data_IF_624584111129
#
_entry.id   IF_624584111129
#
_cell.length_a   1.000
_cell.length_b   1.000
_cell.length_c   1.000
_cell.angle_alpha   90.00
_cell.angle_beta   90.00
_cell.angle_gamma   90.00
#
_symmetry.space_group_name_H-M   'P 1'
#
loop_
_entity.id
_entity.type
_entity.pdbx_description
1 polymer ?
#
# COMPACT_ATOMS: atom_id res chain seq x y z
N UNK A 1 -19.57 23.26 -15.49
CA UNK A 1 -19.77 22.54 -16.39
C UNK A 1 -19.20 20.56 -15.96
N UNK A 2 -19.60 19.97 -16.00
CA UNK A 2 -19.54 18.57 -15.55
C UNK A 2 -18.23 18.26 -16.66
N UNK A 3 -17.60 17.34 -16.33
CA UNK A 3 -16.00 17.49 -17.50
C UNK A 3 -16.46 15.79 -17.09
N UNK A 4 -16.58 15.46 -18.92
CA UNK A 4 -16.94 13.88 -18.95
C UNK A 4 -16.06 13.59 -18.95
N UNK A 5 -16.24 12.06 -17.82
CA UNK A 5 -14.78 11.34 -17.10
C UNK A 5 -14.71 10.48 -18.46
N UNK A 6 -13.24 10.28 -18.27
CA UNK A 6 -12.28 9.30 -18.87
C UNK A 6 -13.39 7.97 -18.84
N UNK A 7 -13.60 7.28 -20.21
CA UNK A 7 -15.03 6.18 -20.41
C UNK A 7 -13.99 4.72 -19.50
N UNK A 8 -12.56 4.45 -19.40
CA UNK A 8 -11.89 3.47 -18.41
C UNK A 8 -12.34 4.31 -17.01
N UNK A 9 -12.13 5.20 -16.57
CA UNK A 9 -11.98 5.58 -15.18
C UNK A 9 -13.62 5.77 -14.71
N UNK A 10 -14.52 5.81 -15.54
CA UNK A 10 -16.18 5.77 -14.79
C UNK A 10 -16.56 3.90 -14.97
N UNK A 11 -15.55 3.01 -15.74
CA UNK A 11 -15.36 1.75 -15.71
C UNK A 11 -15.68 1.24 -14.29
N UNK A 12 -13.77 2.09 -14.04
CA UNK A 12 -13.50 1.51 -12.93
C UNK A 12 -14.09 2.66 -11.49
N UNK A 13 -14.76 3.08 -11.34
CA UNK A 13 -15.91 3.59 -10.42
C UNK A 13 -16.81 2.85 -10.25
N UNK A 14 -17.66 2.22 -10.91
CA UNK A 14 -18.38 1.16 -11.16
C UNK A 14 -18.03 0.31 -10.81
N UNK A 15 -17.02 -0.66 -11.01
CA UNK A 15 -15.99 -2.08 -9.93
C UNK A 15 -16.08 -1.26 -9.09
N UNK A 16 -15.59 -0.16 -8.63
CA UNK A 16 -15.31 0.13 -6.78
C UNK A 16 -16.32 0.25 -6.16
N UNK A 17 -17.27 0.96 -6.64
CA UNK A 17 -18.78 0.99 -6.21
C UNK A 17 -19.14 -0.32 -5.82
N UNK A 18 -19.08 -1.53 -6.80
CA UNK A 18 -19.46 -2.76 -6.57
C UNK A 18 -19.10 -3.52 -5.91
N UNK A 19 -17.89 -3.56 -5.22
CA UNK A 19 -16.94 -4.14 -4.54
C UNK A 19 -16.94 -3.32 -3.34
N UNK A 20 -17.39 -2.31 -2.96
CA UNK A 20 -17.39 -1.33 -1.75
C UNK A 20 -18.93 -1.92 -1.40
N UNK A 21 -19.68 -2.08 -2.01
CA UNK A 21 -21.27 -2.89 -1.56
C UNK A 21 -20.77 -4.23 -0.98
N UNK A 22 -20.56 -4.80 -1.57
CA UNK A 22 -19.98 -6.53 -1.03
C UNK A 22 -19.29 -6.23 0.67
N UNK A 23 -18.15 -5.23 0.25
CA UNK A 23 -17.64 -4.52 1.69
C UNK A 23 -18.66 -4.49 2.91
N UNK A 24 -19.37 -3.57 2.07
CA UNK A 24 -19.92 -2.76 3.63
C UNK A 24 -21.54 -3.68 4.03
N UNK A 25 -21.60 -4.64 2.71
CA UNK A 25 -22.46 -5.78 3.54
C UNK A 25 -22.09 -6.56 4.56
N UNK A 26 -20.54 -7.58 4.29
CA UNK A 26 -20.42 -7.91 5.18
C UNK A 26 -19.67 -7.10 6.77
N UNK A 27 -18.95 -6.17 6.66
CA UNK A 27 -19.25 -5.26 7.69
C UNK A 27 -20.01 -4.95 8.47
N UNK A 28 -21.79 -5.01 8.47
CA UNK A 28 -22.73 -5.01 9.23
C UNK A 28 -23.01 -6.79 9.84
N UNK A 29 -22.53 -7.77 9.32
CA UNK A 29 -22.48 -9.00 9.90
C UNK A 29 -21.04 -9.50 10.87
N UNK A 30 -20.47 -8.56 10.95
CA UNK A 30 -18.87 -9.04 11.78
C UNK A 30 -19.03 -9.62 13.07
N UNK A 31 -19.95 -9.06 13.52
CA UNK A 31 -20.61 -9.65 14.89
C UNK A 31 -21.21 -11.05 15.29
N UNK A 32 -21.98 -11.45 14.27
CA UNK A 32 -22.34 -12.61 14.34
C UNK A 32 -21.67 -13.86 13.29
N UNK A 33 -20.29 -13.21 13.11
CA UNK A 33 -19.27 -13.91 12.70
C UNK A 33 -18.02 -14.21 13.27
N UNK A 34 -18.33 -13.45 14.26
CA UNK A 34 -16.64 -13.71 15.51
C UNK A 34 -17.03 -14.81 16.12
N UNK A 35 -18.34 -15.40 16.12
CA UNK A 35 -19.27 -16.23 16.64
C UNK A 35 -19.16 -17.77 15.60
N UNK A 36 -19.20 -17.78 14.27
CA UNK A 36 -19.07 -18.81 13.71
C UNK A 36 -17.80 -19.71 13.33
N UNK A 37 -18.34 -21.16 12.73
CA UNK A 37 -17.01 -22.43 12.39
C UNK A 37 -16.08 -21.99 11.91
N UNK A 38 -15.72 -21.28 11.18
CA UNK A 38 -14.85 -20.55 9.92
C UNK A 38 -13.77 -19.16 11.15
N UNK A 39 -12.75 -19.56 10.78
CA UNK A 39 -11.65 -18.65 11.40
C UNK A 39 -11.95 -17.06 11.05
N UNK A 40 -11.49 -15.63 11.83
CA UNK A 40 -11.68 -14.47 11.36
C UNK A 40 -10.66 -14.27 9.83
N UNK A 41 -9.98 -15.01 9.82
CA UNK A 41 -8.70 -14.59 8.88
C UNK A 41 -9.97 -15.44 7.35
N UNK A 42 -10.52 -16.76 7.63
CA UNK A 42 -10.82 -17.36 6.63
C UNK A 42 -12.19 -16.74 5.86
N UNK A 43 -12.81 -15.93 7.15
CA UNK A 43 -13.99 -14.73 6.14
C UNK A 43 -13.70 -13.56 4.94
N UNK A 44 -12.25 -12.91 6.05
CA UNK A 44 -12.12 -12.37 5.17
C UNK A 44 -11.46 -12.36 3.91
N UNK A 45 -10.98 -13.47 3.51
CA UNK A 45 -10.34 -13.59 2.17
C UNK A 45 -11.49 -14.28 1.37
N UNK A 46 -13.03 -14.76 1.65
CA UNK A 46 -14.18 -14.79 1.10
C UNK A 46 -14.17 -13.39 1.02
N UNK A 47 -14.47 -12.58 1.79
CA UNK A 47 -14.71 -10.87 1.62
C UNK A 47 -13.87 -10.41 0.22
N UNK A 48 -13.24 -10.21 0.60
CA UNK A 48 -11.22 -9.93 -0.80
C UNK A 48 -11.77 -10.57 -2.04
N UNK A 49 -11.87 -11.90 -2.08
CA UNK A 49 -11.87 -12.80 -3.15
C UNK A 49 -13.35 -12.05 -4.16
N UNK A 50 -14.56 -12.38 -3.45
CA UNK A 50 -16.07 -11.67 -3.64
C UNK A 50 -15.49 -10.03 -4.22
N UNK A 51 -14.95 -9.60 -3.58
CA UNK A 51 -14.72 -7.82 -4.06
C UNK A 51 -13.79 -7.83 -5.27
N UNK A 52 -12.69 -8.85 -5.36
CA UNK A 52 -11.69 -9.07 -6.18
C UNK A 52 -12.46 -9.66 -7.70
N UNK A 53 -13.33 -10.27 -7.75
CA UNK A 53 -14.43 -11.47 -8.19
C UNK A 53 -15.25 -10.58 -9.42
N UNK A 54 -15.29 -9.34 -8.19
CA UNK A 54 -16.88 -8.50 -9.07
C UNK A 54 -16.33 -7.48 -9.84
N UNK A 55 -14.66 -7.02 -9.28
CA UNK A 55 -13.93 -5.79 -9.99
C UNK A 55 -13.88 -6.22 -11.09
N UNK A 56 -13.21 -7.75 -10.90
CA UNK A 56 -12.68 -8.85 -12.43
C UNK A 56 -13.31 -8.50 -13.38
N UNK A 57 -15.13 -8.89 -13.03
CA UNK A 57 -15.72 -9.48 -14.09
C UNK A 57 -16.41 -7.90 -14.38
N UNK A 58 -16.75 -6.91 -13.70
CA UNK A 58 -17.00 -5.47 -14.43
C UNK A 58 -16.12 -4.69 -15.05
N UNK A 59 -14.53 -5.02 -15.19
CA UNK A 59 -13.17 -4.57 -15.96
C UNK A 59 -13.48 -5.49 -17.13
N UNK A 60 -13.46 -6.75 -16.90
CA UNK A 60 -13.09 -7.41 -18.34
C UNK A 60 -14.49 -7.62 -19.09
N UNK A 61 -15.54 -7.50 -18.84
CA UNK A 61 -16.67 -7.37 -19.87
C UNK A 61 -16.48 -5.79 -20.57
N UNK A 62 -16.14 -4.98 -19.88
CA UNK A 62 -15.81 -3.70 -20.88
C UNK A 62 -14.99 -3.85 -21.32
N UNK A 63 -13.56 -4.42 -20.93
CA UNK A 63 -12.29 -3.90 -21.54
C UNK A 63 -11.60 -5.97 -21.35
N UNK A 64 -12.03 -6.72 -22.48
CA UNK A 64 -11.77 -8.06 -22.04
C UNK A 64 -10.13 -8.41 -22.88
N UNK A 65 -9.75 -7.62 -23.41
CA UNK A 65 -8.24 -7.66 -23.90
C UNK A 65 -7.31 -6.83 -22.54
N UNK A 66 -7.82 -6.36 -21.34
CA UNK A 66 -6.60 -5.86 -20.92
C UNK A 66 -6.12 -6.79 -19.97
N UNK A 67 -5.15 -6.57 -19.36
CA UNK A 67 -4.38 -7.49 -18.24
C UNK A 67 -4.92 -6.96 -16.89
N UNK A 68 -4.71 -7.77 -15.87
CA UNK A 68 -5.16 -7.88 -14.32
C UNK A 68 -3.55 -8.16 -13.68
N UNK A 69 -3.61 -7.34 -12.78
CA UNK A 69 -2.65 -7.36 -12.04
C UNK A 69 -3.99 -7.32 -9.87
N UNK A 70 -3.96 -8.57 -9.69
CA UNK A 70 -4.61 -8.15 -8.51
C UNK A 70 -4.13 -8.87 -7.25
N UNK A 71 -4.74 -8.17 -5.67
CA UNK A 71 -3.79 -8.62 -4.56
C UNK A 71 -4.20 -10.42 -4.29
N UNK A 72 -4.91 -10.77 -4.90
CA UNK A 72 -5.54 -12.28 -4.04
C UNK A 72 -5.36 -13.19 -5.33
N UNK A 73 -5.75 -12.65 -6.85
CA UNK A 73 -5.53 -14.18 -7.69
C UNK A 73 -3.83 -13.35 -8.96
N UNK A 74 -3.27 -12.29 -8.20
CA UNK A 74 -2.01 -12.40 -8.82
C UNK A 74 -2.10 -11.82 -10.56
N UNK A 75 -1.69 -12.54 -11.54
CA UNK A 75 -2.19 -12.74 -13.08
C UNK A 75 -2.61 -13.73 -13.56
N UNK A 76 -3.43 -14.33 -12.96
CA UNK A 76 -4.17 -15.32 -13.22
C UNK A 76 -5.16 -14.91 -14.66
N UNK A 77 -5.97 -13.58 -14.13
CA UNK A 77 -7.10 -13.09 -15.20
C UNK A 77 -6.40 -12.05 -16.23
N UNK A 78 -7.68 -11.78 -17.26
CA UNK A 78 -7.21 -10.85 -18.17
C UNK A 78 -5.75 -11.44 -19.30
N UNK A 79 -5.87 -10.55 -20.56
CA UNK A 79 -4.72 -11.00 -21.10
C UNK A 79 -3.43 -11.06 -20.67
N UNK A 80 -2.44 -11.83 -21.07
CA UNK A 80 -1.45 -11.90 -20.11
C UNK A 80 -0.07 -10.91 -21.01
N UNK A 81 -0.44 -10.69 -22.38
CA UNK A 81 0.53 -9.71 -23.05
C UNK A 81 -0.48 -8.41 -23.67
N UNK A 82 -0.57 -7.81 -22.37
CA UNK A 82 -1.71 -6.52 -23.01
C UNK A 82 -0.98 -5.14 -22.24
N UNK A 83 -0.49 -4.07 -23.12
CA UNK A 83 0.03 -3.02 -22.70
C UNK A 83 -1.35 -2.08 -22.00
N UNK A 84 -2.23 -2.60 -21.24
CA UNK A 84 -2.98 -1.84 -20.38
C UNK A 84 -3.12 -3.16 -19.63
N UNK A 85 -3.08 -2.67 -18.17
CA UNK A 85 -2.86 -3.22 -17.03
C UNK A 85 -3.91 -2.86 -15.78
N UNK A 86 -4.89 -3.67 -15.39
CA UNK A 86 -5.70 -3.32 -14.06
C UNK A 86 -4.68 -3.96 -12.85
N UNK A 87 -4.21 -2.74 -11.84
CA UNK A 87 -3.88 -3.09 -10.68
C UNK A 87 -4.73 -2.95 -9.51
N UNK A 88 -4.99 -3.92 -8.83
CA UNK A 88 -6.33 -4.09 -8.08
C UNK A 88 -6.28 -4.47 -6.82
N UNK A 89 -6.64 -3.68 -5.91
CA UNK A 89 -5.93 -4.11 -4.29
C UNK A 89 -7.78 -4.04 -3.96
N UNK A 90 -8.54 -5.04 -3.41
CA UNK A 90 -9.79 -5.12 -3.14
C UNK A 90 -10.37 -4.90 -2.14
N UNK A 91 -9.67 -4.63 -0.92
CA UNK A 91 -9.79 -4.57 0.49
C UNK A 91 -8.73 -4.10 0.99
N UNK A 92 -7.91 -2.88 0.88
CA UNK A 92 -6.98 -1.83 1.68
C UNK A 92 -7.53 -1.92 2.93
N UNK A 93 -6.90 -2.65 4.06
CA UNK A 93 -6.43 -2.46 4.94
C UNK A 93 -7.93 -3.65 5.87
N UNK A 94 -7.23 -4.82 5.06
CA UNK A 94 -8.24 -6.27 5.51
C UNK A 94 -8.32 -5.98 6.97
N UNK A 95 -7.51 -6.05 8.35
CA UNK A 95 -7.16 -5.88 9.85
C UNK A 95 -8.25 -5.04 10.19
N UNK A 96 -8.15 -3.93 9.60
CA UNK A 96 -9.36 -2.49 10.39
C UNK A 96 -10.72 -3.22 9.62
N UNK A 97 -10.57 -3.66 8.73
CA UNK A 97 -12.16 -4.60 8.65
C UNK A 97 -12.11 -5.67 9.14
N UNK A 98 -11.63 -6.21 9.40
CA UNK A 98 -11.80 -7.06 11.07
C UNK A 98 -12.01 -6.83 12.56
N UNK A 99 -11.78 -5.82 12.58
CA UNK A 99 -11.25 -5.37 14.19
C UNK A 99 -12.83 -4.11 13.78
N UNK A 100 -13.47 -4.00 12.91
CA UNK A 100 -14.67 -3.32 12.73
C UNK A 100 -13.95 -1.74 13.14
N UNK A 101 -12.55 -1.54 12.61
CA UNK A 101 -11.88 -0.06 12.75
C UNK A 101 -12.55 0.82 11.15
N UNK A 102 -13.12 1.69 11.32
CA UNK A 102 -13.60 2.02 9.25
C UNK A 102 -12.47 3.21 8.98
N UNK A 103 -11.57 1.99 8.47
CA UNK A 103 -10.42 2.75 7.84
C UNK A 103 -9.88 2.01 6.66
N UNK A 104 -10.41 1.63 6.01
CA UNK A 104 -10.45 0.70 4.16
C UNK A 104 -11.08 1.26 3.31
N UNK A 105 -10.12 0.97 2.16
CA UNK A 105 -10.72 1.34 0.91
C UNK A 105 -10.92 -0.09 -0.20
N UNK A 106 -11.43 0.14 -1.40
CA UNK A 106 -11.10 -0.26 -2.37
C UNK A 106 -10.28 0.29 -3.35
N UNK A 107 -9.09 -0.12 -4.52
CA UNK A 107 -8.26 1.00 -4.78
C UNK A 107 -7.99 -0.56 -6.20
N UNK A 108 -8.12 1.17 -7.44
CA UNK A 108 -7.78 0.60 -8.85
C UNK A 108 -7.62 1.65 -9.21
N UNK A 109 -6.28 0.75 -10.16
CA UNK A 109 -5.30 1.91 -10.79
C UNK A 109 -5.42 1.32 -12.33
N UNK A 110 -5.41 1.65 -13.04
CA UNK A 110 -4.64 1.42 -14.65
C UNK A 110 -3.53 1.80 -15.52
N UNK A 111 -2.62 0.78 -15.41
CA UNK A 111 -1.54 1.27 -16.26
C UNK A 111 -1.33 0.90 -17.44
N UNK A 112 -0.62 2.25 -18.50
CA UNK A 112 -0.30 1.82 -20.06
C UNK A 112 0.80 2.02 -20.07
N UNK A 113 1.73 1.07 -20.47
CA UNK A 113 2.80 0.74 -20.87
C UNK A 113 3.58 0.76 -19.72
N UNK A 114 3.18 0.23 -18.37
CA UNK A 114 3.92 0.66 -16.95
C UNK A 114 3.76 2.15 -17.00
N UNK A 115 2.98 2.71 -17.14
CA UNK A 115 2.37 4.41 -16.52
C UNK A 115 0.98 4.47 -16.17
N UNK A 116 0.66 4.97 -14.72
CA UNK A 116 -0.56 4.65 -14.25
C UNK A 116 -1.38 5.49 -14.56
N UNK A 117 -2.43 5.81 -15.93
CA UNK A 117 -2.88 6.59 -16.34
C UNK A 117 -4.06 6.57 -16.04
N UNK A 118 -4.73 6.25 -15.09
CA UNK A 118 -6.29 5.82 -14.15
C UNK A 118 -5.82 5.44 -12.71
N UNK A 119 -6.70 5.76 -11.80
CA UNK A 119 -6.57 5.36 -10.58
C UNK A 119 -8.04 5.60 -10.06
N UNK A 120 -8.50 5.14 -9.39
CA UNK A 120 -9.88 5.19 -8.22
C UNK A 120 -9.26 4.36 -6.92
N UNK A 121 -9.43 5.66 -5.64
CA UNK A 121 -9.47 4.68 -4.03
C UNK A 121 -11.06 5.14 -3.51
N UNK A 122 -11.51 3.86 -3.23
CA UNK A 122 -13.17 4.57 -2.80
C UNK A 122 -13.10 3.62 -1.02
N UNK A 123 -13.63 4.58 -0.10
CA UNK A 123 -13.73 4.68 0.92
C UNK A 123 -15.48 4.46 1.41
N UNK A 124 -15.66 2.92 1.45
CA UNK A 124 -17.50 2.60 1.65
C UNK A 124 -17.69 2.93 2.92
N UNK A 125 -16.67 3.37 3.66
CA UNK A 125 -17.58 3.65 5.46
C UNK A 125 -17.80 4.85 5.14
N UNK A 126 -17.31 5.79 4.24
CA UNK A 126 -17.66 7.38 4.47
C UNK A 126 -18.25 8.00 2.92
N UNK A 127 -17.96 6.82 1.56
CA UNK A 127 -18.46 7.25 0.82
C UNK A 127 -17.94 8.03 0.05
N UNK A 128 -16.63 8.33 0.22
CA UNK A 128 -15.42 8.62 -0.38
C UNK A 128 -15.05 8.20 -1.63
N UNK A 129 -15.26 8.90 -2.56
CA UNK A 129 -14.64 8.81 -3.93
C UNK A 129 -13.32 9.59 -4.36
N UNK A 130 -12.20 8.94 -4.73
CA UNK A 130 -11.02 9.61 -4.61
C UNK A 130 -10.44 8.98 -6.39
N UNK A 131 -10.23 9.82 -6.92
CA UNK A 131 -10.37 9.82 -8.44
C UNK A 131 -9.20 10.56 -9.12
N UNK A 132 -8.59 9.97 -10.16
CA UNK A 132 -7.59 11.06 -10.89
C UNK A 132 -7.77 9.91 -12.63
N UNK A 133 -7.57 11.49 -13.42
CA UNK A 133 -7.03 10.77 -14.88
C UNK A 133 -5.50 11.63 -14.93
N UNK A 134 -4.64 10.90 -15.84
CA UNK A 134 -3.69 11.88 -16.02
C UNK A 134 -4.00 13.22 -16.72
N UNK A 135 -3.30 14.63 -16.47
CA UNK A 135 -3.33 15.43 -17.11
C UNK A 135 -5.01 16.05 -16.63
N UNK A 136 -5.75 15.92 -15.72
CA UNK A 136 -7.23 15.91 -15.98
C UNK A 136 -7.58 16.34 -14.01
N UNK A 137 -6.45 16.20 -13.66
CA UNK A 137 -6.57 16.72 -12.04
C UNK A 137 -7.14 14.96 -11.11
N UNK A 138 -6.48 15.71 -9.91
CA UNK A 138 -7.48 14.17 -8.98
C UNK A 138 -8.45 15.15 -8.25
N UNK A 139 -9.39 14.42 -8.16
CA UNK A 139 -10.79 14.75 -7.28
C UNK A 139 -11.36 13.84 -6.02
N UNK A 140 -11.80 14.36 -5.35
CA UNK A 140 -12.58 13.65 -4.31
C UNK A 140 -14.36 13.90 -4.30
N UNK A 141 -14.77 13.44 -4.50
CA UNK A 141 -16.86 12.94 -5.48
C UNK A 141 -16.43 14.21 -6.22
N UNK A 142 -17.40 15.25 -5.90
CA UNK A 142 -17.18 16.24 -7.35
C UNK A 142 -16.38 17.49 -6.54
N UNK A 143 -15.39 17.27 -6.08
CA UNK A 143 -14.16 18.51 -5.92
C UNK A 143 -13.25 18.34 -5.94
N UNK A 144 -12.40 19.02 -6.75
CA UNK A 144 -11.43 18.74 -6.82
C UNK A 144 -10.03 19.18 -5.87
N UNK A 145 -9.02 17.89 -5.59
CA UNK A 145 -8.57 18.08 -4.83
C UNK A 145 -6.87 18.84 -5.18
N UNK A 146 -5.94 19.26 -3.90
CA UNK A 146 -4.91 19.78 -3.87
C UNK A 146 -3.97 19.76 -2.17
N UNK A 147 -2.98 18.57 -3.11
CA UNK A 147 -1.72 18.92 -1.44
C UNK A 147 -1.78 19.90 -0.51
N UNK A 148 -1.43 19.84 0.50
CA UNK A 148 -1.09 20.89 1.22
C UNK A 148 -0.47 21.76 1.13
N UNK A 149 -0.55 23.28 1.49
CA UNK A 149 0.75 24.39 1.33
C UNK A 149 1.42 24.53 2.55
N UNK A 150 1.61 23.38 3.72
CA UNK A 150 3.06 23.80 4.69
C UNK A 150 4.13 23.24 3.90
N UNK A 151 5.11 24.43 4.22
CA UNK A 151 5.83 24.32 4.17
C UNK A 151 7.42 23.68 4.96
N UNK A 152 7.08 23.77 6.44
CA UNK A 152 7.83 22.77 7.28
C UNK A 152 7.41 21.78 7.54
N UNK A 153 8.16 20.51 7.66
CA UNK A 153 8.22 19.07 8.08
C UNK A 153 8.14 19.70 9.63
N UNK A 154 8.10 20.33 10.55
CA UNK A 154 7.97 20.56 11.92
C UNK A 154 6.49 20.82 12.00
N UNK A 155 5.50 21.53 11.00
CA UNK A 155 4.49 21.67 11.23
C UNK A 155 3.40 20.68 10.45
N UNK A 156 4.19 19.50 9.98
CA UNK A 156 3.29 18.61 9.08
C UNK A 156 2.87 17.84 9.84
N UNK A 157 1.40 17.08 9.26
CA UNK A 157 1.10 15.84 9.94
C UNK A 157 1.49 14.57 8.97
N UNK A 158 2.25 13.30 9.06
CA UNK A 158 2.97 12.78 8.31
C UNK A 158 2.12 11.00 8.61
N UNK A 159 1.99 10.72 7.65
CA UNK A 159 1.39 9.50 7.49
C UNK A 159 2.61 7.93 7.32
N UNK A 160 2.00 7.16 8.05
CA UNK A 160 3.30 5.75 7.89
C UNK A 160 2.62 4.38 8.22
N UNK A 161 2.73 3.80 7.86
CA UNK A 161 2.57 2.01 7.95
C UNK A 161 3.80 1.37 8.77
N UNK A 162 3.40 0.75 9.64
CA UNK A 162 4.61 -0.39 10.48
C UNK A 162 4.72 -1.81 9.50
N UNK A 163 6.23 -1.92 9.54
CA UNK A 163 5.96 -3.24 9.30
C UNK A 163 5.65 -4.07 10.50
N UNK A 164 4.63 -4.99 9.99
CA UNK A 164 4.44 -6.50 10.55
C UNK A 164 4.65 -7.49 10.00
N UNK A 165 5.18 -8.15 8.47
CA UNK A 165 5.63 -9.27 8.06
C UNK A 165 6.75 -9.89 8.47
N UNK A 166 7.11 -11.42 8.81
CA UNK A 166 7.86 -11.74 8.89
C UNK A 166 8.85 -11.76 8.23
N UNK A 167 10.03 -11.27 8.78
CA UNK A 167 11.29 -11.14 8.28
C UNK A 167 11.41 -9.27 7.93
N UNK A 168 10.64 -8.44 8.60
CA UNK A 168 11.01 -7.47 8.65
C UNK A 168 11.79 -6.56 9.04
N UNK A 169 12.23 -6.05 8.91
CA UNK A 169 13.66 -5.14 10.00
C UNK A 169 12.72 -3.85 10.62
N UNK A 170 12.26 -4.46 11.95
CA UNK A 170 11.36 -3.84 13.10
C UNK A 170 12.83 -3.07 13.49
N UNK A 171 13.98 -3.35 13.51
CA UNK A 171 15.07 -2.02 14.41
C UNK A 171 15.17 -1.13 13.43
N UNK A 172 15.31 -1.43 12.08
CA UNK A 172 15.61 -0.03 10.97
C UNK A 172 14.07 0.90 11.06
N UNK A 173 13.35 -0.09 10.89
CA UNK A 173 11.55 1.35 10.87
C UNK A 173 11.90 2.12 12.16
N UNK A 174 11.87 1.24 13.25
CA UNK A 174 11.94 1.81 14.80
C UNK A 174 12.84 3.35 14.53
N UNK A 175 14.10 3.39 14.05
CA UNK A 175 14.79 4.30 14.39
C UNK A 175 14.46 5.85 12.75
N UNK A 176 13.64 4.89 11.63
CA UNK A 176 13.47 5.53 10.74
C UNK A 176 12.59 6.72 11.63
N UNK A 177 11.22 5.91 11.97
CA UNK A 177 9.87 6.50 12.81
C UNK A 177 10.55 7.49 14.31
N UNK A 178 11.38 7.38 14.55
CA UNK A 178 11.87 8.18 15.35
C UNK A 178 12.18 9.17 15.03
N UNK A 179 12.99 9.27 13.95
CA UNK A 179 13.83 10.10 13.33
C UNK A 179 12.51 11.42 12.65
N UNK A 180 11.48 10.99 12.01
CA UNK A 180 10.61 11.43 11.38
C UNK A 180 9.83 11.80 12.24
N UNK A 181 9.39 11.74 13.71
CA UNK A 181 8.84 11.98 15.05
C UNK A 181 9.48 13.16 15.27
N UNK A 182 10.55 12.63 15.40
CA UNK A 182 11.30 14.21 16.20
C UNK A 182 11.56 15.63 15.51
N UNK A 183 11.10 15.80 14.01
CA UNK A 183 11.09 16.45 12.76
C UNK A 183 9.26 17.10 12.78
N UNK A 184 8.49 16.34 13.20
CA UNK A 184 7.19 16.11 12.32
C UNK A 184 5.91 16.93 13.39
N UNK A 185 5.13 17.28 13.46
CA UNK A 185 3.91 17.83 14.27
C UNK A 185 3.33 16.52 14.89
N UNK A 186 3.22 15.76 14.12
CA UNK A 186 3.13 14.16 14.89
C UNK A 186 2.92 13.21 13.25
N UNK A 187 2.87 12.15 13.72
CA UNK A 187 2.16 11.27 12.59
C UNK A 187 0.97 10.21 12.89
N UNK A 188 0.59 9.76 12.01
CA UNK A 188 -0.84 8.70 11.89
C UNK A 188 -0.23 7.74 11.11
N UNK A 189 -0.88 6.30 11.75
CA UNK A 189 -0.84 5.21 11.32
C UNK A 189 -2.48 4.56 11.28
N UNK A 190 -3.17 5.10 10.30
CA UNK A 190 -4.27 4.51 10.43
C UNK A 190 -4.62 3.33 9.69
N UNK A 191 -3.81 2.57 9.17
CA UNK A 191 -3.55 1.17 8.26
C UNK A 191 -4.20 0.83 6.89
N UNK A 192 -4.71 1.85 6.13
CA UNK A 192 -4.79 1.44 4.54
C UNK A 192 -3.87 2.19 3.88
N UNK A 193 -3.13 1.83 3.44
CA UNK A 193 -1.75 2.38 2.87
C UNK A 193 -2.29 3.23 1.31
N UNK A 194 -2.81 2.82 0.22
CA UNK A 194 -4.18 3.52 -0.14
C UNK A 194 -5.17 4.64 -0.23
N UNK A 195 -5.32 4.64 1.08
CA UNK A 195 -6.16 5.67 1.65
C UNK A 195 -5.01 7.04 2.32
N UNK A 196 -4.14 6.30 3.09
CA UNK A 196 -3.16 7.36 3.55
C UNK A 196 -2.74 8.57 1.91
N UNK A 197 -2.19 7.60 1.52
CA UNK A 197 -1.67 8.26 -0.03
C UNK A 197 -2.55 9.39 -0.81
N UNK A 198 -4.34 8.89 -0.62
CA UNK A 198 -5.48 9.75 -0.64
C UNK A 198 -5.54 11.36 -0.08
N UNK A 199 -5.43 11.34 1.40
CA UNK A 199 -4.96 11.92 2.17
C UNK A 199 -3.93 12.98 2.33
N UNK A 200 -2.98 12.27 1.68
CA UNK A 200 -1.68 13.26 1.35
C UNK A 200 -2.44 14.24 0.34
N UNK A 201 -3.00 13.50 -1.00
CA UNK A 201 -3.49 14.45 -1.98
C UNK A 201 -4.30 15.20 -1.65
N UNK A 202 -5.58 15.10 -0.51
CA UNK A 202 -6.84 15.92 0.08
C UNK A 202 -5.76 17.04 0.64
N UNK A 203 -4.53 16.85 1.12
CA UNK A 203 -3.91 17.95 2.31
C UNK A 203 -4.47 17.70 3.53
N UNK A 204 -5.17 16.89 4.03
CA UNK A 204 -5.19 15.64 5.21
C UNK A 204 -3.37 15.69 5.78
N UNK A 205 -3.16 15.19 5.44
CA UNK A 205 -1.41 15.14 5.23
C UNK A 205 -1.00 16.19 4.45
N UNK A 206 0.49 15.83 5.11
CA UNK A 206 1.41 17.10 4.31
C UNK A 206 2.81 15.67 3.94
N UNK A 207 2.67 14.41 4.33
CA UNK A 207 3.61 13.43 3.83
C UNK A 207 3.02 12.21 4.48
N UNK A 208 3.96 10.95 3.77
CA UNK A 208 3.51 9.71 3.94
C UNK A 208 4.77 9.26 3.67
N UNK A 209 5.29 8.04 4.54
CA UNK A 209 6.51 7.00 4.58
C UNK A 209 5.61 5.60 4.43
N UNK A 210 6.32 4.71 3.89
CA UNK A 210 5.89 3.23 4.35
C UNK A 210 6.96 2.54 3.32
N UNK A 211 7.40 1.31 4.17
CA UNK A 211 7.91 -0.10 3.54
C UNK A 211 6.97 -1.11 3.21
N UNK A 212 7.47 -1.78 2.30
CA UNK A 212 6.82 -3.09 2.43
C UNK A 212 5.75 -3.07 1.34
N UNK A 213 5.31 -2.16 0.58
CA UNK A 213 4.03 -1.56 -0.06
C UNK A 213 3.97 -2.56 -1.35
N UNK A 214 2.72 -3.07 -2.23
CA UNK A 214 2.71 -4.20 -3.30
C UNK A 214 2.11 -3.09 -4.22
N UNK A 215 2.33 -2.78 -5.51
CA UNK A 215 1.97 -2.01 -6.36
C UNK A 215 0.69 -1.92 -6.45
N UNK A 216 -0.65 -2.35 -6.16
CA UNK A 216 -1.95 -2.61 -5.83
C UNK A 216 -2.30 -1.67 -4.54
N UNK A 217 -1.49 -1.18 -3.87
CA UNK A 217 -1.41 -0.33 -2.29
C UNK A 217 -0.78 0.62 -3.19
N UNK A 218 -0.44 0.92 -4.01
CA UNK A 218 0.24 2.36 -4.64
C UNK A 218 0.02 3.14 -5.74
N UNK A 219 -0.46 2.20 -6.70
CA UNK A 219 -1.13 2.56 -8.27
C UNK A 219 -1.94 3.54 -8.44
N UNK A 220 -2.99 3.36 -7.79
CA UNK A 220 -4.15 4.20 -7.76
C UNK A 220 -3.52 5.76 -6.94
N UNK A 221 -3.02 5.35 -5.83
CA UNK A 221 -2.96 6.76 -4.60
C UNK A 221 -1.59 7.77 -5.81
N UNK A 222 -0.74 6.82 -6.21
CA UNK A 222 0.72 7.74 -7.15
C UNK A 222 0.12 8.69 -7.90
N UNK A 223 -0.99 8.01 -8.75
CA UNK A 223 -1.88 9.13 -9.42
C UNK A 223 -2.41 10.40 -9.38
N UNK A 224 -3.41 9.66 -7.94
CA UNK A 224 -4.41 11.11 -7.39
C UNK A 224 -3.05 11.90 -6.54
N UNK A 225 -2.11 11.65 -6.26
CA UNK A 225 -1.29 12.42 -5.47
C UNK A 225 -0.59 13.30 -6.35
N UNK A 226 -0.29 12.93 -7.68
CA UNK A 226 0.59 13.25 -8.60
C UNK A 226 -0.56 14.49 -9.14
N UNK A 227 -1.36 13.98 -9.71
CA UNK A 227 -2.71 14.89 -10.31
C UNK A 227 -3.53 16.37 -8.72
N UNK A 228 -3.33 15.69 -7.97
CA UNK A 228 -3.52 16.85 -6.62
C UNK A 228 -2.10 18.24 -6.68
N UNK A 229 -0.91 17.68 -7.63
CA UNK A 229 0.22 18.60 -7.24
C UNK A 229 1.15 17.95 -6.08
N UNK A 230 0.70 16.65 -5.45
CA UNK A 230 2.23 16.36 -4.90
C UNK A 230 3.06 15.82 -5.54
N UNK A 231 4.05 15.37 -4.91
CA UNK A 231 4.83 14.51 -5.46
C UNK A 231 5.49 12.84 -4.84
N UNK A 232 6.00 11.71 -5.37
CA UNK A 232 5.95 10.73 -4.96
C UNK A 232 7.10 10.23 -5.55
N UNK A 233 7.97 9.30 -4.74
CA UNK A 233 9.39 8.32 -4.73
C UNK A 233 9.72 7.00 -4.19
N UNK A 234 10.66 6.64 -4.40
CA UNK A 234 10.92 5.95 -3.55
C UNK A 234 11.64 6.79 -2.50
N UNK A 235 12.59 6.19 -1.04
CA UNK A 235 13.64 6.90 -0.05
C UNK A 235 14.25 8.02 -0.76
N UNK A 236 14.98 7.05 -2.02
CA UNK A 236 16.03 8.11 -2.60
C UNK A 236 15.06 9.11 -3.59
N UNK A 237 14.15 9.30 -3.52
CA UNK A 237 13.24 10.66 -4.55
C UNK A 237 13.35 9.72 -5.86
N UNK A 238 13.42 8.45 -6.14
CA UNK A 238 13.44 8.00 -7.52
C UNK A 238 11.93 7.45 -7.81
N UNK A 239 11.76 7.30 -9.34
CA UNK A 239 10.22 7.08 -9.91
C UNK A 239 10.11 5.47 -9.42
N UNK A 240 11.22 4.51 -9.07
CA UNK A 240 11.02 3.29 -9.43
C UNK A 240 9.96 2.49 -7.75
N UNK A 241 9.32 3.67 -7.28
CA UNK A 241 8.35 3.16 -6.02
C UNK A 241 7.66 2.59 -6.14
N UNK A 242 7.37 2.24 -7.02
CA UNK A 242 6.02 1.22 -7.20
C UNK A 242 6.09 0.05 -6.91
N UNK A 243 7.67 -0.40 -7.59
CA UNK A 243 8.08 -2.25 -7.11
C UNK A 243 8.67 -2.21 -6.00
N UNK A 244 9.96 -1.20 -6.26
CA UNK A 244 11.30 -0.91 -4.98
C UNK A 244 10.50 -1.40 -3.30
N UNK A 245 9.48 -1.16 -3.25
CA UNK A 245 8.34 -1.63 -2.07
C UNK A 245 8.95 -0.97 -0.71
N UNK A 246 9.69 0.97 -1.56
CA UNK A 246 9.78 1.91 -0.38
C UNK A 246 8.66 3.21 -1.20
N UNK A 247 8.20 3.71 -0.15
CA UNK A 247 7.47 5.01 -0.59
C UNK A 247 7.23 6.14 0.24
N UNK A 248 7.42 6.89 -0.54
CA UNK A 248 7.11 9.05 0.33
C UNK A 248 6.40 9.75 -0.56
N UNK A 249 5.58 10.07 0.29
CA UNK A 249 4.74 11.21 -0.83
C UNK A 249 4.41 12.37 -0.20
N UNK A 250 4.14 13.59 -0.25
CA UNK A 250 3.83 14.74 0.11
C UNK A 250 3.52 15.52 -0.54
N UNK A 251 3.24 17.10 -0.11
CA UNK A 251 3.67 17.97 -0.67
C UNK A 251 4.95 18.50 -1.37
N UNK A 252 5.26 19.49 -2.32
CA UNK A 252 6.61 19.45 -2.68
C UNK A 252 7.65 19.73 -1.49
N UNK A 253 7.42 20.57 -0.82
CA UNK A 253 8.04 21.06 0.33
C UNK A 253 8.36 20.34 1.06
N UNK A 254 7.82 19.34 1.90
CA UNK A 254 7.51 18.82 2.42
C UNK A 254 8.33 17.42 2.01
N UNK A 255 7.90 16.74 0.83
CA UNK A 255 8.64 15.77 0.42
C UNK A 255 10.36 15.61 0.34
N UNK A 256 10.79 16.99 -0.36
CA UNK A 256 12.23 16.99 -0.21
C UNK A 256 12.81 16.97 1.52
N UNK A 257 12.07 17.42 2.06
CA UNK A 257 12.69 17.11 3.65
C UNK A 257 12.43 15.82 3.72
N UNK A 258 11.40 14.98 3.61
CA UNK A 258 11.34 13.79 4.19
C UNK A 258 12.09 12.52 3.44
N UNK A 259 12.43 12.73 1.80
CA UNK A 259 13.51 12.51 1.61
C UNK A 259 14.97 12.46 2.02
N UNK A 260 15.36 13.85 2.52
CA UNK A 260 16.69 13.79 3.26
C UNK A 260 16.51 13.10 4.48
N UNK A 261 15.57 13.11 5.30
CA UNK A 261 15.32 12.09 6.31
C UNK A 261 15.55 10.51 6.40
N UNK A 262 15.30 9.99 5.00
CA UNK A 262 14.31 8.37 4.54
C UNK A 262 15.80 8.10 3.80
N UNK A 263 16.32 8.98 3.46
CA UNK A 263 17.70 8.27 2.36
C UNK A 263 18.35 7.44 2.88
N UNK A 264 18.83 7.68 4.13
CA UNK A 264 20.11 6.59 5.25
C UNK A 264 19.05 5.10 5.20
N UNK A 265 17.92 5.14 5.31
CA UNK A 265 16.97 3.81 5.49
C UNK A 265 16.27 3.59 3.95
N UNK A 266 17.12 3.50 2.72
CA UNK A 266 16.47 3.19 1.82
C UNK A 266 17.43 1.73 1.74
N UNK A 267 16.62 0.65 1.12
CA UNK A 267 17.27 -0.59 0.45
C UNK A 267 17.75 -0.75 -0.83
N UNK A 268 17.48 0.15 -1.56
CA UNK A 268 18.30 0.17 -2.65
C UNK A 268 19.35 0.32 -2.67
N UNK A 269 20.15 -1.01 -3.41
CA UNK A 269 21.60 -1.02 -3.75
C UNK A 269 22.04 0.17 -4.46
N UNK A 270 23.13 1.17 -3.83
CA UNK A 270 23.89 1.70 -4.26
C UNK A 270 25.02 1.23 -4.92
N UNK A 271 25.00 0.52 -6.23
CA UNK A 271 26.41 0.58 -7.18
C UNK A 271 27.15 1.88 -6.69
N UNK A 272 28.36 2.14 -6.60
CA UNK A 272 29.21 3.61 -5.96
C UNK A 272 29.33 4.15 -7.32
N UNK A 273 28.08 5.46 -7.79
CA UNK A 273 28.42 6.28 -8.57
C UNK A 273 29.65 6.78 -8.76
N UNK A 274 30.43 6.22 -9.43
CA UNK A 274 31.67 6.30 -10.14
C UNK A 274 32.17 8.02 -10.44
N UNK A 275 32.41 8.76 -10.36
CA UNK A 275 32.96 9.88 -11.02
C UNK A 275 33.11 10.05 -12.49
N UNK A 276 32.74 11.24 -13.47
CA UNK A 276 32.17 10.57 -15.15
C UNK A 276 33.92 10.87 -15.87
N UNK A 277 34.13 9.87 -15.91
CA UNK A 277 35.46 9.43 -16.91
C UNK A 277 34.88 9.79 -18.32
N UNK A 278 35.67 10.48 -19.15
CA UNK A 278 35.22 10.69 -20.56
C UNK A 278 34.88 10.28 -21.44
N UNK A 279 34.48 10.40 -22.37
CA UNK A 279 33.80 10.53 -23.52
C UNK A 279 34.20 8.96 -24.35
N UNK A 280 33.40 8.00 -24.86
CA UNK A 280 33.54 7.24 -26.07
C UNK A 280 32.46 6.82 -26.75
N UNK A 281 32.02 7.19 -27.58
CA UNK A 281 30.89 6.84 -28.58
C UNK A 281 30.82 5.22 -28.88
N UNK A 282 29.62 4.98 -28.67
CA UNK A 282 29.57 3.10 -28.89
C UNK A 282 27.58 3.09 -28.94
N UNK A 283 26.61 3.33 -30.25
CA UNK A 283 25.61 2.44 -30.20
C UNK A 283 24.60 2.22 -29.52
N UNK A 284 22.98 2.29 -29.47
CA UNK A 284 22.18 1.98 -29.13
C UNK A 284 22.12 0.82 -29.42
N UNK A 285 21.44 -1.00 -28.94
CA UNK A 285 20.09 -1.17 -28.45
C UNK A 285 20.41 -2.68 -27.29
N UNK A 286 19.79 -2.47 -26.48
CA UNK A 286 19.36 -3.28 -25.52
C UNK A 286 18.40 -3.26 -24.81
N UNK A 287 17.66 -4.13 -24.30
CA UNK A 287 15.97 -4.06 -23.59
C UNK A 287 16.49 -3.79 -22.46
N UNK A 288 15.47 -3.15 -21.54
CA UNK A 288 15.47 -2.55 -20.27
C UNK A 288 14.60 -4.29 -19.44
N UNK A 289 15.89 -5.16 -18.65
CA UNK A 289 15.20 -6.71 -17.94
C UNK A 289 14.00 -5.83 -17.43
N UNK A 290 12.77 -6.92 -17.89
CA UNK A 290 11.55 -6.54 -17.37
C UNK A 290 11.50 -7.00 -15.61
N UNK A 291 11.58 -5.67 -15.26
CA UNK A 291 11.41 -5.87 -13.57
C UNK A 291 10.62 -6.20 -12.66
N UNK A 292 9.52 -6.39 -14.34
CA UNK A 292 8.32 -7.16 -13.40
C UNK A 292 8.35 -9.00 -13.27
N UNK A 293 8.95 -9.20 -14.48
CA UNK A 293 9.46 -10.94 -13.81
C UNK A 293 9.80 -11.06 -13.12
N UNK A 294 11.65 -10.47 -12.65
CA UNK A 294 12.34 -10.18 -11.07
C UNK A 294 11.47 -10.24 -10.23
N UNK A 295 10.08 -9.43 -10.06
CA UNK A 295 9.53 -9.09 -8.62
C UNK A 295 8.61 -10.69 -9.11
N UNK A 296 7.92 -10.99 -9.51
CA UNK A 296 7.73 -12.13 -9.93
C UNK A 296 8.28 -13.55 -9.18
N UNK A 297 9.56 -13.58 -9.92
CA UNK A 297 11.08 -14.71 -9.43
C UNK A 297 11.02 -14.56 -7.62
N UNK A 298 10.68 -13.59 -7.04
CA UNK A 298 10.83 -13.34 -5.89
C UNK A 298 9.69 -13.52 -4.88
N UNK A 299 8.49 -12.93 -5.42
CA UNK A 299 7.01 -13.24 -4.55
C UNK A 299 6.81 -15.17 -5.23
N UNK A 300 7.17 -15.45 -6.00
CA UNK A 300 7.39 -17.08 -5.90
C UNK A 300 8.19 -18.20 -4.99
N UNK A 301 9.25 -17.52 -4.81
CA UNK A 301 10.53 -18.05 -3.98
C UNK A 301 9.48 -17.87 -2.48
N UNK A 302 9.22 -16.78 -1.88
CA UNK A 302 8.34 -16.11 -0.44
C UNK A 302 7.45 -17.52 -0.62
N UNK A 303 6.55 -17.68 -1.31
CA UNK A 303 5.60 -19.67 -1.09
C UNK A 303 5.88 -20.56 -0.90
N UNK A 304 7.34 -20.91 -1.31
CA UNK A 304 7.70 -22.14 -1.10
C UNK A 304 8.63 -22.73 -0.23
N UNK A 305 8.65 -21.62 0.76
CA UNK A 305 9.06 -21.27 2.05
C UNK A 305 8.67 -22.77 2.98
N UNK A 306 8.66 -24.04 2.83
CA UNK A 306 7.85 -25.03 4.06
C UNK A 306 7.93 -25.12 5.08
N UNK A 307 7.22 -25.22 6.26
CA UNK A 307 7.22 -24.74 7.60
C UNK A 307 7.82 -25.61 8.36
N UNK A 308 9.44 -25.51 8.85
CA UNK A 308 10.52 -26.77 9.48
C UNK A 308 9.15 -27.24 10.33
N UNK A 309 10.02 -28.80 10.22
CA UNK A 309 8.91 -30.01 11.27
C UNK A 309 8.72 -29.51 12.60
N UNK A 310 8.21 -30.19 13.19
CA UNK A 310 8.39 -29.13 14.68
C UNK A 310 8.60 -30.55 15.61
N UNK A 311 9.79 -31.44 15.16
CA UNK A 311 9.82 -32.10 16.13
C UNK A 311 11.53 -32.21 16.86
N UNK A 312 12.19 -31.28 16.24
CA UNK A 312 12.79 -31.19 16.90
C UNK A 312 13.57 -29.71 17.62
N UNK A 313 13.02 -29.86 18.88
CA UNK A 313 12.78 -29.25 19.98
C UNK A 313 13.59 -30.41 21.26
N UNK A 314 15.10 -29.67 21.31
CA UNK A 314 15.74 -30.24 22.40
C UNK A 314 15.35 -29.75 23.79
N UNK A 315 15.03 -30.82 24.50
CA UNK A 315 14.47 -30.87 25.95
C UNK A 315 15.52 -29.72 26.70
N UNK A 316 14.90 -28.40 26.86
CA UNK A 316 16.26 -27.81 28.31
C UNK A 316 15.43 -28.10 29.76
N UNK A 317 16.17 -28.37 30.34
CA UNK A 317 15.86 -28.97 32.01
C UNK A 317 15.54 -28.26 32.88
N UNK A 318 13.95 -27.93 33.54
CA UNK A 318 13.35 -27.64 34.55
C UNK A 318 14.57 -27.38 35.71
N UNK A 319 14.18 -25.48 35.74
CA UNK A 319 15.02 -24.84 37.11
C UNK A 319 13.77 -24.88 37.85
N UNK A 320 14.23 -25.77 39.06
CA UNK A 320 13.49 -25.67 40.32
C UNK A 320 13.73 -24.54 41.16
N UNK A 321 13.16 -23.18 41.70
CA UNK A 321 13.07 -22.59 42.71
C UNK A 321 12.61 -22.48 44.01
N UNK A 322 13.60 -22.74 44.85
CA UNK A 322 13.37 -22.85 46.46
C UNK A 322 12.51 -21.64 47.09
N UNK A 323 10.98 -21.99 47.74
CA UNK A 323 10.73 -20.92 48.09
C UNK A 323 11.23 -21.05 49.94
N UNK A 324 11.78 -20.16 50.31
CA UNK A 324 12.22 -19.45 52.01
C UNK A 324 10.61 -19.01 52.63
N UNK A 325 10.74 -20.05 53.98
CA UNK A 325 9.62 -20.09 54.42
C UNK A 325 9.78 -18.18 55.31
N UNK A 326 8.65 -18.30 55.28
CA UNK A 326 8.03 -16.86 56.18
C UNK A 326 8.16 -17.07 57.67
N UNK A 327 8.84 -16.87 58.62
CA UNK A 327 8.22 -16.87 60.40
C UNK A 327 7.86 -15.46 60.57
N UNK A 328 6.54 -15.29 61.14
CA UNK A 328 5.88 -14.87 62.52
C UNK A 328 4.68 -14.67 63.08
N UNK A 329 4.07 -15.13 64.00
CA UNK A 329 3.54 -15.00 64.99
C UNK A 329 2.20 -13.75 65.21
N UNK A 330 1.34 -14.42 65.18
CA UNK A 330 -0.11 -14.70 66.19
C UNK A 330 -0.64 -13.06 66.64
N UNK A 331 -1.82 -13.50 67.20
CA UNK A 331 -2.55 -11.97 67.56
C UNK A 331 -2.56 -11.59 68.27
N UNK A 332 -3.21 -9.93 68.13
CA UNK A 332 -4.31 -9.01 69.23
C UNK A 332 -4.95 -8.01 68.34
#
# INVERSE_FOLDING_TARGET
>A
MSQALHPMLNTAIKAARAAGSIINRAALDLEVLKIGTKGPNDYVSEVDRAAEAAIIEILLEAYPGHAILAEESGREHGAKHSEYTWIIDPLDGTTNFLHGFPVYAVSIGLAFRGKVEQGVVYDPTRNDLFFASKGRGAFLNDRRLRVSRRTRITDALIGTGFPFRKGDNFKRYVKMFEEVMQHCAGLRRPGAAALDLCYVAAGYYDGFFETGLNPWDVAAGSLIITEAGGLIGNFTGEADYLYQREVVAGNPKVYGQLVQILTPYTRVIEAPHAAPAAATAATADAPEADATQAFVAAAAMDAQAEPADPAAATRKAAVRIRKTPAADDAPL
#
